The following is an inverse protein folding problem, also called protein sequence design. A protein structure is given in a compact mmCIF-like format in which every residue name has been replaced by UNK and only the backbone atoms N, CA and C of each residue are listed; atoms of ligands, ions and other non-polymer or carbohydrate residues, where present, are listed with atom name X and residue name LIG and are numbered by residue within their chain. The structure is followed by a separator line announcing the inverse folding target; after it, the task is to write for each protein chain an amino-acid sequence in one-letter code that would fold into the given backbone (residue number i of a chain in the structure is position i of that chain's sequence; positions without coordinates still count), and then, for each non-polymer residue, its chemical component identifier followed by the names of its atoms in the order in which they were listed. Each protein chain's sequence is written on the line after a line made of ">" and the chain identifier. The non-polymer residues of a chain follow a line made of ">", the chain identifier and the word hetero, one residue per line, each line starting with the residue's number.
data_IF_209349663485
#
_entry.id   IF_209349663485
#
_cell.length_a   1.000
_cell.length_b   1.000
_cell.length_c   1.000
_cell.angle_alpha   90.00
_cell.angle_beta   90.00
_cell.angle_gamma   90.00
#
_symmetry.space_group_name_H-M   'P 1'
#
loop_
_entity.id
_entity.type
_entity.pdbx_description
1 polymer ?
#
# COMPACT_ATOMS: atom_id res chain seq x y z
N UNK A 1 -24.12 -6.33 -8.77
CA UNK A 1 -24.47 -7.42 -7.49
C UNK A 1 -23.12 -8.08 -6.57
N UNK A 2 -22.43 -7.88 -7.79
CA UNK A 2 -21.00 -8.59 -6.78
C UNK A 2 -20.37 -7.56 -5.93
N UNK A 3 -20.31 -6.17 -6.61
CA UNK A 3 -19.26 -5.11 -5.77
C UNK A 3 -20.33 -4.71 -4.87
N UNK A 4 -21.71 -4.81 -4.95
CA UNK A 4 -22.25 -4.46 -3.60
C UNK A 4 -22.12 -5.72 -2.76
N UNK A 5 -21.48 -6.87 -2.82
CA UNK A 5 -21.60 -7.77 -1.82
C UNK A 5 -20.43 -7.98 -1.20
N UNK A 6 -19.25 -7.72 -2.33
CA UNK A 6 -17.77 -6.81 -1.76
C UNK A 6 -18.12 -5.76 -0.80
N UNK A 7 -18.62 -4.85 -1.33
CA UNK A 7 -18.73 -3.82 -0.33
C UNK A 7 -19.10 -4.01 1.14
N UNK A 8 -20.29 -4.38 1.03
CA UNK A 8 -20.99 -5.32 2.19
C UNK A 8 -20.38 -5.71 3.27
N UNK A 9 -19.50 -6.63 2.57
CA UNK A 9 -18.36 -7.48 3.04
C UNK A 9 -17.25 -6.71 3.60
N UNK A 10 -17.01 -5.73 3.25
CA UNK A 10 -15.74 -4.72 3.85
C UNK A 10 -16.57 -3.63 4.66
N UNK A 11 -17.75 -3.02 4.58
CA UNK A 11 -18.24 -2.40 5.80
C UNK A 11 -18.24 -3.13 6.94
N UNK A 12 -19.28 -4.28 6.81
CA UNK A 12 -19.16 -5.42 7.87
C UNK A 12 -18.09 -5.65 8.48
N UNK A 13 -17.07 -6.20 7.99
CA UNK A 13 -15.54 -6.19 8.74
C UNK A 13 -15.05 -5.13 9.04
N UNK A 14 -14.97 -4.29 8.34
CA UNK A 14 -14.42 -2.76 9.15
C UNK A 14 -14.94 -2.83 10.39
N UNK A 15 -16.42 -2.56 10.22
CA UNK A 15 -17.15 -1.70 11.59
C UNK A 15 -17.49 -2.89 12.23
N UNK A 16 -17.13 -4.39 12.22
CA UNK A 16 -16.84 -4.92 13.61
C UNK A 16 -15.40 -4.85 14.22
N UNK A 17 -14.38 -4.76 13.27
CA UNK A 17 -13.02 -4.70 14.20
C UNK A 17 -13.30 -3.55 14.74
N UNK A 18 -14.04 -2.52 14.28
CA UNK A 18 -13.90 -0.89 14.75
C UNK A 18 -14.71 -0.99 16.56
N UNK A 19 -15.57 -1.91 15.80
CA UNK A 19 -16.59 -2.00 17.43
C UNK A 19 -15.57 -3.11 18.57
N UNK A 20 -14.78 -3.73 17.90
CA UNK A 20 -13.90 -4.68 19.02
C UNK A 20 -12.90 -3.82 19.26
N UNK A 21 -12.50 -2.97 18.82
CA UNK A 21 -11.48 -1.97 18.95
C UNK A 21 -12.14 -0.72 19.82
N UNK A 22 -12.70 -0.30 20.12
CA UNK A 22 -13.34 0.29 21.29
C UNK A 22 -13.63 -0.48 22.20
N UNK A 23 -15.18 -1.61 22.45
CA UNK A 23 -15.72 -2.26 23.32
C UNK A 23 -14.77 -2.97 23.94
N UNK A 24 -14.03 -3.99 23.37
CA UNK A 24 -13.05 -4.80 23.94
C UNK A 24 -11.62 -4.52 24.33
N UNK A 25 -10.95 -3.48 23.46
CA UNK A 25 -9.49 -2.98 24.02
C UNK A 25 -9.74 -1.44 24.52
N UNK A 26 -10.93 -0.73 24.64
CA UNK A 26 -11.02 1.09 25.16
C UNK A 26 -10.53 1.93 25.11
N UNK A 27 -9.83 1.26 23.32
CA UNK A 27 -8.92 2.39 22.66
C UNK A 27 -9.81 4.00 23.00
N UNK A 28 -8.77 4.92 22.84
CA UNK A 28 -9.02 6.25 22.67
C UNK A 28 -9.47 6.73 21.54
N UNK A 29 -10.49 7.71 21.05
CA UNK A 29 -10.42 8.13 19.72
C UNK A 29 -9.30 8.81 19.21
N UNK A 30 -8.46 9.44 20.11
CA UNK A 30 -6.84 9.77 19.31
C UNK A 30 -6.40 8.46 18.37
N UNK A 31 -6.45 7.03 19.58
CA UNK A 31 -5.88 5.91 18.74
C UNK A 31 -6.18 5.61 17.63
N UNK A 32 -7.66 5.91 17.18
CA UNK A 32 -8.38 5.32 16.25
C UNK A 32 -8.14 6.53 14.87
N UNK A 33 -7.74 7.69 15.37
CA UNK A 33 -7.41 8.51 14.31
C UNK A 33 -5.72 8.49 13.93
N UNK A 34 -4.91 8.32 15.10
CA UNK A 34 -3.45 7.85 14.75
C UNK A 34 -3.27 6.28 14.03
N UNK A 35 -4.23 5.30 14.14
CA UNK A 35 -4.11 4.39 13.29
C UNK A 35 -4.86 4.51 11.68
N UNK A 36 -5.85 5.25 11.12
CA UNK A 36 -6.13 6.08 10.45
C UNK A 36 -4.96 6.64 9.50
N UNK A 37 -3.99 7.89 10.18
CA UNK A 37 -3.10 8.17 9.83
C UNK A 37 -1.92 7.55 9.27
N UNK A 38 -1.61 6.35 9.88
CA UNK A 38 -0.94 5.22 9.78
C UNK A 38 -0.80 4.76 8.59
N UNK A 39 -2.85 4.38 8.42
CA UNK A 39 -3.41 3.65 8.04
C UNK A 39 -2.57 4.34 5.93
N UNK A 40 -3.24 5.88 5.86
CA UNK A 40 -2.84 6.66 4.84
C UNK A 40 -1.78 6.93 4.86
N UNK A 41 -0.64 7.03 5.33
CA UNK A 41 0.72 6.87 5.24
C UNK A 41 1.37 5.86 4.81
N UNK A 42 0.81 4.07 4.98
CA UNK A 42 1.13 3.26 4.08
C UNK A 42 0.74 3.20 3.04
N UNK A 43 -0.80 3.69 3.03
CA UNK A 43 -1.40 3.45 1.59
C UNK A 43 -0.51 4.63 0.65
N UNK A 44 -0.25 5.91 0.89
CA UNK A 44 0.39 7.04 0.46
C UNK A 44 1.73 6.02 0.18
N UNK A 45 2.73 5.72 0.64
CA UNK A 45 3.98 5.04 0.59
C UNK A 45 3.44 3.82 -0.40
N UNK A 46 2.75 3.08 -0.70
CA UNK A 46 2.53 2.13 -1.53
C UNK A 46 2.33 2.61 -2.85
N UNK A 47 1.19 3.52 -2.95
CA UNK A 47 1.28 4.52 -4.48
C UNK A 47 2.03 5.38 -4.68
N UNK A 48 3.14 5.68 -4.14
CA UNK A 48 4.62 6.44 -4.59
C UNK A 48 5.23 5.32 -4.94
N UNK A 49 5.17 4.15 -4.85
CA UNK A 49 5.92 2.95 -5.36
C UNK A 49 5.31 2.69 -6.36
N UNK A 50 4.16 2.50 -6.84
CA UNK A 50 3.49 2.18 -7.49
C UNK A 50 3.50 2.63 -8.78
N UNK A 51 3.85 3.86 -8.86
CA UNK A 51 3.82 5.18 -9.74
C UNK A 51 5.35 4.89 -10.07
N UNK A 52 6.20 5.11 -9.61
CA UNK A 52 7.70 4.27 -9.87
C UNK A 52 7.79 3.36 -10.53
N UNK A 53 7.10 2.25 -10.00
CA UNK A 53 7.41 1.16 -10.82
C UNK A 53 6.33 1.09 -12.15
N UNK A 54 5.07 1.83 -12.14
CA UNK A 54 4.90 2.07 -13.25
C UNK A 54 5.94 2.62 -14.28
N UNK A 55 6.47 4.08 -14.12
CA UNK A 55 6.93 4.62 -14.85
C UNK A 55 8.35 3.96 -15.15
N UNK A 56 8.89 3.61 -14.32
CA UNK A 56 10.53 2.51 -14.86
C UNK A 56 9.78 1.23 -15.68
N UNK A 57 8.66 0.50 -15.38
CA UNK A 57 7.94 -0.49 -16.12
C UNK A 57 7.93 0.03 -17.84
N UNK A 58 7.22 1.21 -17.93
CA UNK A 58 6.72 1.49 -19.34
C UNK A 58 8.16 2.23 -19.95
N UNK A 59 9.08 2.64 -19.05
CA UNK A 59 9.73 3.32 -19.62
C UNK A 59 11.28 2.00 -20.17
N UNK A 60 11.13 1.06 -19.39
CA UNK A 60 11.50 -0.53 -20.07
C UNK A 60 11.00 -0.77 -21.03
N UNK A 61 9.72 -0.97 -21.36
CA UNK A 61 9.30 -1.62 -22.28
C UNK A 61 9.58 -0.51 -23.83
N UNK A 62 9.10 0.87 -23.29
CA UNK A 62 9.92 1.63 -24.69
C UNK A 62 11.37 1.31 -24.63
N UNK A 63 12.23 1.56 -24.45
CA UNK A 63 13.71 1.18 -24.63
C UNK A 63 13.95 -0.30 -25.42
N UNK A 64 13.29 -1.30 -24.31
CA UNK A 64 13.02 -2.57 -25.08
C UNK A 64 12.58 -3.17 -26.68
N UNK A 65 11.58 -2.34 -26.82
CA UNK A 65 10.61 -1.73 -28.52
C UNK A 65 11.81 -1.23 -29.03
N UNK A 66 12.46 -0.03 -28.81
CA UNK A 66 13.71 0.31 -29.70
C UNK A 66 14.40 -0.10 -29.84
N UNK A 67 15.20 -1.20 -29.15
CA UNK A 67 16.24 -2.48 -29.71
C UNK A 67 16.06 -3.44 -30.16
N UNK A 68 14.82 -4.22 -29.73
CA UNK A 68 14.56 -5.71 -29.88
C UNK A 68 13.85 -5.42 -31.57
N UNK A 69 12.78 -4.59 -31.59
CA UNK A 69 12.30 -4.58 -32.95
C UNK A 69 10.90 -5.37 -32.35
N UNK A 70 10.73 -6.21 -31.58
CA UNK A 70 9.32 -7.37 -31.44
C UNK A 70 8.22 -6.68 -30.49
N UNK A 71 7.37 -6.93 -30.44
CA UNK A 71 5.77 -6.20 -29.49
C UNK A 71 6.08 -6.71 -28.55
N UNK A 72 6.82 -5.89 -27.45
CA UNK A 72 6.67 -6.09 -25.85
C UNK A 72 5.12 -5.64 -25.51
N UNK A 73 4.85 -6.44 -24.78
CA UNK A 73 3.29 -6.25 -24.85
C UNK A 73 2.71 -5.52 -23.44
N UNK A 74 2.42 -4.40 -23.38
CA UNK A 74 2.49 -3.35 -21.95
C UNK A 74 1.64 -4.40 -20.93
N UNK A 75 1.15 -4.68 -21.51
CA UNK A 75 0.00 -5.84 -20.19
C UNK A 75 0.72 -6.71 -19.37
N UNK A 76 1.91 -6.73 -19.40
CA UNK A 76 2.70 -6.97 -18.48
C UNK A 76 2.61 -6.08 -16.73
N UNK A 77 2.58 -4.34 -17.21
CA UNK A 77 2.25 -3.88 -16.16
C UNK A 77 0.79 -3.74 -15.32
N UNK A 78 -0.10 -4.21 -16.19
CA UNK A 78 -1.36 -4.28 -15.99
C UNK A 78 -1.92 -4.74 -14.69
N UNK A 79 -0.62 -5.47 -13.60
CA UNK A 79 -1.08 -7.00 -12.72
C UNK A 79 -1.69 -6.61 -11.74
N UNK A 80 -2.38 -7.30 -10.96
CA UNK A 80 -2.84 -7.10 -9.39
C UNK A 80 -1.43 -7.22 -8.73
N UNK A 81 -0.31 -8.15 -9.50
CA UNK A 81 0.79 -7.99 -8.52
C UNK A 81 1.77 -6.77 -8.82
N UNK A 82 1.26 -6.13 -9.44
CA UNK A 82 2.29 -4.84 -9.65
C UNK A 82 1.61 -3.69 -7.94
N UNK A 83 0.29 -3.72 -8.22
CA UNK A 83 -0.21 -2.83 -6.82
C UNK A 83 0.28 -3.57 -5.16
N UNK A 84 0.23 -5.15 -5.70
CA UNK A 84 0.76 -6.01 -4.58
C UNK A 84 1.92 -5.87 -3.61
N UNK A 85 2.86 -5.68 -5.13
CA UNK A 85 4.09 -5.56 -4.36
C UNK A 85 4.37 -4.07 -4.55
N UNK A 86 3.67 -2.85 -4.60
CA UNK A 86 3.80 -1.33 -4.78
C UNK A 86 3.33 -1.33 -3.12
N UNK A 87 2.58 -2.08 -2.58
CA UNK A 87 2.08 -1.82 -1.04
C UNK A 87 3.05 -3.13 -0.45
N UNK A 88 3.63 -3.76 -0.93
CA UNK A 88 4.90 -4.39 -0.24
C UNK A 88 6.31 -3.65 0.00
N UNK A 89 6.73 -2.74 -0.84
CA UNK A 89 7.59 -1.87 -0.84
C UNK A 89 7.31 -0.56 0.14
N UNK A 90 6.06 -0.63 0.06
CA UNK A 90 5.33 0.60 0.84
C UNK A 90 5.95 0.53 2.37
N UNK A 91 4.97 -1.17 2.97
CA UNK A 91 5.17 -1.66 4.22
C UNK A 91 6.52 -1.90 4.24
N UNK A 92 7.56 -2.17 3.71
CA UNK A 92 8.85 -2.44 3.91
C UNK A 92 9.46 -0.91 4.32
N UNK A 93 9.07 0.32 3.44
CA UNK A 93 8.99 1.40 3.58
C UNK A 93 9.16 2.06 5.40
N UNK A 94 8.16 2.04 5.89
CA UNK A 94 6.83 1.83 6.72
C UNK A 94 8.32 0.86 8.01
N UNK A 95 8.22 0.25 7.77
CA UNK A 95 9.10 -0.55 8.81
C UNK A 95 10.38 -0.27 9.20
N UNK A 96 11.32 0.00 7.72
CA UNK A 96 12.32 0.48 7.82
C UNK A 96 12.31 2.08 8.55
N UNK A 97 11.37 2.96 8.24
CA UNK A 97 11.46 4.44 8.66
C UNK A 97 11.32 4.13 10.29
N UNK A 98 10.22 3.34 10.78
CA UNK A 98 10.24 3.38 12.34
C UNK A 98 11.10 2.93 12.96
N UNK A 99 11.73 1.77 12.52
CA UNK A 99 13.20 1.07 13.17
C UNK A 99 13.98 2.10 13.13
N UNK A 100 14.35 3.21 11.97
CA UNK A 100 15.39 4.13 11.98
C UNK A 100 15.11 5.29 13.07
N UNK A 101 14.24 5.47 13.59
CA UNK A 101 13.79 6.66 14.21
C UNK A 101 13.85 5.84 15.79
N UNK A 102 13.37 4.58 15.95
CA UNK A 102 14.12 3.76 17.32
C UNK A 102 15.32 4.25 17.87
N UNK A 103 16.49 3.66 16.94
CA UNK A 103 17.85 3.83 17.13
C UNK A 103 18.32 4.97 16.58
N UNK A 104 17.77 6.31 16.07
CA UNK A 104 17.96 7.63 16.19
C UNK A 104 18.09 7.92 17.55
N UNK A 105 16.51 8.04 18.16
CA UNK A 105 16.41 8.30 19.59
C UNK A 105 17.31 7.94 20.54
N UNK A 106 18.29 6.32 20.74
CA UNK A 106 19.14 5.82 21.74
C UNK A 106 20.07 6.90 21.84
N UNK A 107 20.59 7.85 20.70
CA UNK A 107 22.05 8.69 20.72
C UNK A 107 22.13 10.39 20.99
N UNK A 108 20.48 10.29 21.80
CA UNK A 108 20.63 11.92 22.17
C UNK A 108 20.59 12.08 23.71
#
# INVERSE_FOLDING_TARGET
>A
MQELFILGVVVLTSAAAGVFAVRGLAWSVGALAAAVRATLEFVGAGLVFFVLNLVVGVTTILILRTLGGGPVSVYVVNDVALLGLSLLQGLAFQCWRQAARATGGTLR
#
